data_IF_633216800269
#
_entry.id   IF_633216800269
#
_cell.length_a   1.000
_cell.length_b   1.000
_cell.length_c   1.000
_cell.angle_alpha   90.00
_cell.angle_beta   90.00
_cell.angle_gamma   90.00
#
_symmetry.space_group_name_H-M   'P 1'
#
loop_
_entity.id
_entity.type
_entity.pdbx_description
1 polymer ?
#
# COMPACT_ATOMS: atom_id res chain seq x y z
N UNK A 1 -7.26 5.54 -18.15
CA UNK A 1 -7.01 4.71 -16.63
C UNK A 1 -6.83 3.88 -16.49
N UNK A 2 -6.23 2.77 -15.50
CA UNK A 2 -6.47 1.01 -15.41
C UNK A 2 -7.41 0.53 -14.66
N UNK A 3 -8.01 1.28 -13.75
CA UNK A 3 -9.01 0.97 -12.68
C UNK A 3 -9.70 2.38 -12.72
N UNK A 4 -11.33 1.96 -12.26
CA UNK A 4 -12.13 2.98 -12.48
C UNK A 4 -12.61 3.25 -11.31
N UNK A 5 -12.51 2.34 -9.90
CA UNK A 5 -12.94 2.77 -8.79
C UNK A 5 -12.17 1.82 -7.78
N UNK A 6 -11.54 2.35 -6.74
CA UNK A 6 -10.65 1.06 -6.04
C UNK A 6 -11.14 1.93 -4.12
N UNK A 7 -10.67 1.24 -3.40
CA UNK A 7 -9.88 1.70 -2.12
C UNK A 7 -8.80 1.51 -2.20
N UNK A 8 -7.64 2.07 -1.85
CA UNK A 8 -6.55 2.13 -1.47
C UNK A 8 -5.95 3.18 -0.39
N UNK A 9 -6.19 2.92 0.73
CA UNK A 9 -5.84 3.77 2.25
C UNK A 9 -4.41 4.28 1.92
N UNK A 10 -5.02 5.32 2.74
CA UNK A 10 -3.42 6.45 2.95
C UNK A 10 -2.62 6.83 1.48
N UNK A 11 -3.73 6.74 -0.24
CA UNK A 11 -3.25 6.97 -1.39
C UNK A 11 -3.16 8.70 -0.99
N UNK A 12 -3.92 9.15 -0.43
CA UNK A 12 -3.77 10.68 -0.22
C UNK A 12 -2.92 11.26 0.46
N UNK A 13 -2.50 10.58 1.26
CA UNK A 13 -1.48 11.23 2.67
C UNK A 13 -0.84 11.60 1.64
N UNK A 14 0.26 13.06 2.29
CA UNK A 14 1.23 14.04 1.53
C UNK A 14 2.20 13.45 2.27
N UNK A 15 2.46 11.93 2.94
CA UNK A 15 3.58 11.25 2.63
C UNK A 15 3.75 10.23 1.16
N UNK A 16 2.60 10.15 0.92
CA UNK A 16 2.54 8.82 -0.26
C UNK A 16 1.96 10.33 -1.32
N UNK A 17 1.37 10.78 -1.76
CA UNK A 17 1.06 11.86 -2.73
C UNK A 17 1.46 13.38 -2.26
N UNK A 18 2.88 13.65 -2.66
CA UNK A 18 3.81 14.48 -2.54
C UNK A 18 3.55 15.74 -3.60
N UNK A 19 2.70 15.36 -4.88
CA UNK A 19 2.56 16.46 -6.03
C UNK A 19 1.18 16.79 -5.92
N UNK A 20 -0.17 16.06 -4.64
CA UNK A 20 -1.09 16.36 -4.87
C UNK A 20 -1.83 16.11 -5.83
N UNK A 21 -1.71 14.66 -6.84
CA UNK A 21 -1.69 14.65 -8.21
C UNK A 21 -2.71 13.25 -8.40
N UNK A 22 -2.64 12.39 -6.94
CA UNK A 22 -3.05 10.98 -7.14
C UNK A 22 -4.61 11.45 -7.30
N UNK A 23 -5.48 10.36 -8.07
CA UNK A 23 -6.87 10.23 -8.61
C UNK A 23 -7.79 9.80 -7.47
N UNK A 24 -9.03 10.58 -7.06
CA UNK A 24 -9.54 10.50 -6.29
C UNK A 24 -10.23 9.26 -6.38
N UNK A 25 -10.48 8.66 -7.43
CA UNK A 25 -11.15 7.24 -7.71
C UNK A 25 -10.70 6.31 -7.04
N UNK A 26 -9.74 6.36 -6.53
CA UNK A 26 -8.90 5.32 -5.98
C UNK A 26 -9.39 5.27 -4.04
N UNK A 27 -9.60 6.22 -3.95
CA UNK A 27 -10.77 6.02 -2.87
C UNK A 27 -11.58 5.77 -2.38
N UNK A 28 -13.03 5.92 -3.99
CA UNK A 28 -13.60 6.31 -4.11
C UNK A 28 -15.04 5.16 -3.73
N UNK A 29 -14.29 3.79 -3.40
CA UNK A 29 -14.61 2.46 -2.51
C UNK A 29 -14.59 2.49 -0.93
N UNK A 30 -13.98 3.42 -0.79
CA UNK A 30 -13.27 3.16 0.68
C UNK A 30 -14.82 4.06 1.67
N UNK A 31 -14.86 3.45 2.71
CA UNK A 31 -16.15 3.36 3.63
C UNK A 31 -15.64 4.69 4.90
N UNK A 32 -14.36 4.77 5.37
CA UNK A 32 -14.24 5.97 6.03
C UNK A 32 -14.92 7.18 5.87
N UNK A 33 -15.70 7.21 7.45
CA UNK A 33 -16.71 8.85 7.08
C UNK A 33 -16.00 10.06 6.80
N UNK A 34 -16.74 10.98 6.04
CA UNK A 34 -15.99 12.33 5.76
C UNK A 34 -14.58 11.91 6.08
N UNK A 35 -14.30 12.75 6.97
CA UNK A 35 -12.61 13.07 6.83
C UNK A 35 -11.83 11.79 7.06
N UNK A 36 -12.32 10.70 8.04
CA UNK A 36 -11.44 9.31 7.91
C UNK A 36 -11.61 8.32 6.67
N UNK A 37 -12.41 8.91 5.55
CA UNK A 37 -12.05 8.39 4.19
C UNK A 37 -10.88 8.14 3.91
N UNK A 38 -10.14 6.58 3.43
CA UNK A 38 -8.94 6.25 2.53
C UNK A 38 -8.01 6.67 3.51
N UNK A 39 -8.07 6.71 5.21
CA UNK A 39 -7.42 6.61 5.84
C UNK A 39 -6.20 5.79 6.09
N UNK A 40 -4.83 5.88 6.32
CA UNK A 40 -3.98 4.43 6.30
C UNK A 40 -3.87 4.02 7.80
N UNK A 41 -5.14 3.83 8.60
CA UNK A 41 -5.00 2.88 9.83
C UNK A 41 -6.39 2.84 10.05
N UNK A 42 -6.78 1.78 11.33
CA UNK A 42 -8.04 1.29 11.39
C UNK A 42 -9.42 1.76 11.46
N UNK A 43 -9.27 3.20 11.34
CA UNK A 43 -10.43 4.26 11.15
C UNK A 43 -11.20 3.46 9.93
N UNK A 44 -10.86 3.20 8.80
CA UNK A 44 -11.02 3.12 7.85
C UNK A 44 -11.19 1.65 7.69
N UNK A 45 -12.69 1.13 7.23
CA UNK A 45 -13.01 -0.17 7.41
C UNK A 45 -12.60 -1.11 6.69
N UNK A 46 -11.44 -0.64 5.77
CA UNK A 46 -11.18 -1.29 4.50
C UNK A 46 -9.77 -1.27 4.45
N UNK A 47 -9.16 -0.48 5.81
CA UNK A 47 -7.95 -0.86 5.92
C UNK A 47 -7.47 -2.54 6.39
N UNK A 48 -6.27 -3.01 5.78
CA UNK A 48 -5.42 -3.71 5.87
C UNK A 48 -5.94 -5.12 5.13
N UNK A 49 -5.51 -6.50 5.29
CA UNK A 49 -5.98 -7.90 4.58
C UNK A 49 -7.58 -8.26 4.78
N UNK A 50 -7.82 -7.93 5.85
CA UNK A 50 -9.35 -8.56 6.27
C UNK A 50 -10.30 -6.89 6.09
N UNK A 51 -9.44 -6.16 5.79
CA UNK A 51 -10.94 -4.39 5.39
C UNK A 51 -10.91 -4.90 3.72
N UNK A 52 -9.43 -5.38 2.95
CA UNK A 52 -9.36 -5.36 1.80
C UNK A 52 -10.56 -6.77 1.26
N UNK A 53 -10.71 -7.65 2.08
CA UNK A 53 -11.30 -9.11 2.07
C UNK A 53 -12.92 -8.13 1.90
N UNK A 54 -12.77 -7.22 2.88
CA UNK A 54 -14.44 -6.70 3.08
C UNK A 54 -14.86 -6.13 1.82
N UNK A 55 -13.81 -4.80 1.71
CA UNK A 55 -13.95 -4.40 0.26
C UNK A 55 -14.74 -4.99 -0.66
N UNK A 56 -14.32 -6.62 -1.30
CA UNK A 56 -14.47 -7.38 -1.98
C UNK A 56 -15.89 -7.81 -1.71
N UNK A 57 -16.53 -8.55 -0.59
CA UNK A 57 -17.62 -8.77 -0.27
C UNK A 57 -18.99 -7.52 -0.38
N UNK A 58 -18.22 -6.28 0.21
CA UNK A 58 -19.35 -5.00 0.11
C UNK A 58 -19.58 -4.45 -1.57
N UNK A 59 -18.88 -4.51 -2.45
CA UNK A 59 -19.24 -4.35 -3.37
C UNK A 59 -18.02 -4.21 -4.74
N UNK A 60 -17.10 -4.50 -4.43
CA UNK A 60 -15.62 -4.79 -5.21
C UNK A 60 -15.50 -5.76 -6.00
N UNK A 61 -14.74 -5.56 -7.33
CA UNK A 61 -14.79 -7.47 -7.56
C UNK A 61 -13.14 -7.89 -7.89
N UNK A 62 -12.27 -7.46 -6.97
CA UNK A 62 -10.89 -7.50 -6.81
C UNK A 62 -10.59 -7.15 -5.52
N UNK A 63 -10.05 -8.19 -4.86
CA UNK A 63 -9.09 -7.78 -3.63
C UNK A 63 -7.69 -8.54 -3.58
N UNK A 64 -6.80 -7.38 -2.82
CA UNK A 64 -5.01 -8.06 -3.14
C UNK A 64 -4.98 -8.04 -1.48
N UNK A 65 -4.76 -9.44 -0.63
CA UNK A 65 -4.68 -10.04 0.71
C UNK A 65 -3.77 -10.96 0.60
N UNK A 66 -3.74 -11.19 1.73
CA UNK A 66 -2.62 -12.47 1.76
C UNK A 66 -3.27 -14.18 1.27
N UNK A 67 -2.68 -15.28 1.65
CA UNK A 67 -3.83 -16.55 1.00
C UNK A 67 -4.32 -16.60 2.61
N UNK A 68 -4.14 -16.44 3.49
CA UNK A 68 -4.63 -16.77 4.79
C UNK A 68 -5.83 -16.06 5.04
N UNK A 69 -6.55 -15.29 4.34
CA UNK A 69 -7.44 -14.02 4.77
C UNK A 69 -9.07 -14.39 4.06
N UNK A 70 -8.90 -15.06 3.05
CA UNK A 70 -10.27 -15.45 3.04
C UNK A 70 -10.34 -16.61 3.94
N UNK A 71 -9.53 -17.37 4.44
CA UNK A 71 -9.77 -18.91 5.79
C UNK A 71 -10.00 -18.15 6.48
N UNK A 72 -9.27 -17.32 7.28
CA UNK A 72 -9.65 -16.95 8.62
C UNK A 72 -10.96 -15.45 8.69
N UNK A 73 -11.58 -15.16 7.51
CA UNK A 73 -12.72 -14.43 7.28
C UNK A 73 -14.00 -15.11 7.72
N UNK A 74 -13.93 -16.58 7.05
CA UNK A 74 -14.91 -17.34 6.30
C UNK A 74 -15.00 -18.50 7.46
N UNK A 75 -16.61 -19.25 7.35
CA UNK A 75 -16.68 -20.55 8.00
C UNK A 75 -16.94 -19.96 9.41
N UNK A 76 -17.59 -19.09 9.94
CA UNK A 76 -17.83 -18.87 11.47
C UNK A 76 -16.34 -18.37 12.13
N UNK A 77 -15.15 -18.20 11.78
CA UNK A 77 -13.90 -17.68 12.12
C UNK A 77 -13.49 -16.30 12.80
N UNK A 78 -14.60 -15.44 11.59
CA UNK A 78 -14.31 -14.45 12.19
C UNK A 78 -15.61 -14.18 12.91
N UNK A 79 -15.85 -13.20 14.24
CA UNK A 79 -17.26 -13.28 14.40
C UNK A 79 -17.88 -11.72 14.15
N UNK A 80 -17.34 -10.77 13.69
CA UNK A 80 -17.72 -9.76 13.34
C UNK A 80 -18.72 -10.17 12.43
N UNK A 81 -19.88 -9.13 12.21
CA UNK A 81 -20.89 -9.51 11.83
C UNK A 81 -21.07 -9.30 9.96
N UNK A 82 -20.23 -8.31 9.27
CA UNK A 82 -20.05 -8.59 8.09
C UNK A 82 -19.39 -10.15 7.51
N UNK A 83 -18.44 -10.83 8.66
CA UNK A 83 -18.38 -12.15 8.10
C UNK A 83 -18.77 -13.50 8.60
N UNK A 84 -19.67 -12.99 9.19
CA UNK A 84 -20.39 -14.20 10.13
C UNK A 84 -21.30 -15.53 8.88
N UNK A 85 -21.72 -15.04 7.58
CA UNK A 85 -22.33 -15.85 6.74
C UNK A 85 -21.23 -16.08 5.64
N UNK A 86 -20.41 -15.84 5.19
CA UNK A 86 -19.20 -15.94 4.45
C UNK A 86 -18.96 -17.27 4.24
N UNK A 87 -18.94 -18.00 2.86
CA UNK A 87 -18.23 -19.91 2.92
C UNK A 87 -17.48 -19.43 1.77
N UNK A 88 -16.11 -19.90 2.38
CA UNK A 88 -15.10 -20.11 1.44
C UNK A 88 -15.32 -20.20 0.20
N UNK A 89 -16.11 -21.09 -0.04
CA UNK A 89 -16.75 -21.48 -1.44
C UNK A 89 -16.91 -20.52 -2.46
N UNK A 90 -17.18 -19.84 -1.69
CA UNK A 90 -17.59 -18.30 -2.78
C UNK A 90 -16.73 -17.61 -3.14
N UNK A 91 -15.53 -17.89 -2.67
CA UNK A 91 -13.95 -17.11 -3.42
C UNK A 91 -13.18 -18.14 -4.45
N UNK A 92 -12.79 -17.34 -5.13
CA UNK A 92 -11.86 -18.03 -5.92
C UNK A 92 -10.29 -16.83 -6.13
N UNK A 93 -9.15 -17.51 -6.63
CA UNK A 93 -7.83 -16.78 -6.74
C UNK A 93 -7.87 -16.63 -8.62
N UNK A 94 -7.02 -15.94 -8.65
CA UNK A 94 -6.25 -15.16 -9.69
C UNK A 94 -5.23 -15.49 -10.16
N UNK A 95 -4.87 -16.40 -11.06
CA UNK A 95 -3.69 -17.15 -11.48
C UNK A 95 -3.20 -16.25 -12.29
N UNK A 96 -1.64 -16.17 -12.23
CA UNK A 96 -0.73 -15.21 -13.03
C UNK A 96 -1.03 -15.94 -14.61
N UNK A 97 -1.41 -17.25 -15.16
CA UNK A 97 -1.17 -17.56 -16.46
C UNK A 97 -2.99 -17.10 -16.70
N UNK A 98 -3.49 -16.45 -15.78
CA UNK A 98 -4.90 -15.96 -16.22
C UNK A 98 -5.97 -17.50 -15.50
N UNK A 99 -5.96 -18.18 -14.97
CA UNK A 99 -6.70 -19.09 -14.93
C UNK A 99 -7.55 -18.59 -13.85
N UNK A 100 -8.30 -19.31 -13.03
CA UNK A 100 -9.29 -19.17 -11.66
C UNK A 100 -8.58 -20.81 -10.92
N UNK A 101 -8.41 -20.57 -9.36
CA UNK A 101 -8.32 -21.54 -8.92
C UNK A 101 -9.14 -21.42 -7.56
N UNK A 102 -9.08 -22.55 -6.86
CA UNK A 102 -9.79 -22.44 -5.26
C UNK A 102 -9.05 -21.91 -4.43
N UNK A 103 -9.45 -21.59 -3.14
CA UNK A 103 -8.84 -20.33 -2.45
C UNK A 103 -7.81 -21.23 -1.62
N UNK A 104 -8.00 -22.68 -1.36
CA UNK A 104 -6.85 -23.89 -1.14
C UNK A 104 -5.56 -23.95 -2.15
N UNK A 105 -5.74 -23.59 -3.20
CA UNK A 105 -4.34 -24.11 -4.11
C UNK A 105 -3.63 -23.04 -3.85
N UNK A 106 -3.98 -21.99 -3.29
CA UNK A 106 -2.48 -20.85 -3.07
C UNK A 106 -1.08 -21.26 -3.63
N UNK A 107 -0.83 -22.34 -2.88
CA UNK A 107 0.52 -22.60 -3.13
C UNK A 107 0.67 -22.73 -4.73
N UNK A 108 0.09 -22.87 -5.24
CA UNK A 108 0.26 -22.81 -7.11
C UNK A 108 -0.05 -22.05 -7.80
N UNK A 109 -0.93 -21.09 -7.30
CA UNK A 109 -1.62 -19.96 -7.57
C UNK A 109 -1.97 -18.95 -6.59
N UNK A 110 -0.43 -18.14 -6.75
CA UNK A 110 -0.85 -16.55 -6.04
C UNK A 110 0.45 -15.98 -7.35
N UNK A 111 0.29 -14.64 -6.42
CA UNK A 111 1.01 -13.43 -7.78
C UNK A 111 2.46 -13.56 -7.14
N UNK A 112 2.78 -14.00 -6.03
CA UNK A 112 4.48 -13.95 -5.53
C UNK A 112 4.63 -14.13 -4.11
N UNK A 113 5.63 -14.18 -3.78
CA UNK A 113 5.80 -14.42 -2.03
C UNK A 113 6.78 -14.03 -1.29
N UNK A 114 5.84 -13.23 -0.34
CA UNK A 114 6.74 -11.90 0.42
C UNK A 114 7.28 -12.63 1.52
N UNK A 115 8.04 -11.51 2.10
CA UNK A 115 8.60 -12.09 3.67
C UNK A 115 7.69 -11.76 4.84
N UNK A 116 7.44 -12.57 6.14
CA UNK A 116 7.12 -12.14 6.98
C UNK A 116 7.17 -10.84 8.08
N UNK A 117 5.87 -10.13 8.24
CA UNK A 117 6.10 -8.77 9.26
C UNK A 117 7.21 -9.23 10.18
N UNK A 118 8.21 -8.18 10.58
CA UNK A 118 9.40 -7.85 11.46
C UNK A 118 9.17 -6.69 12.51
N UNK A 119 9.45 -6.91 13.59
CA UNK A 119 9.91 -6.26 14.42
C UNK A 119 11.24 -5.66 13.86
N UNK A 120 10.93 -3.85 13.69
CA UNK A 120 11.88 -3.35 12.99
C UNK A 120 12.58 -2.26 14.55
N UNK A 121 13.74 -2.05 14.51
CA UNK A 121 14.63 -0.85 15.34
C UNK A 121 15.48 -0.22 14.89
N UNK A 122 16.11 0.47 15.21
CA UNK A 122 16.75 1.94 14.87
C UNK A 122 18.46 1.33 14.76
N UNK A 123 19.38 1.70 13.54
CA UNK A 123 20.64 0.73 13.70
C UNK A 123 20.99 0.96 14.36
N UNK A 124 21.51 2.42 15.21
CA UNK A 124 22.23 2.93 15.91
C UNK A 124 22.07 1.55 17.56
N UNK A 125 21.04 0.94 17.95
CA UNK A 125 21.18 0.33 18.71
C UNK A 125 22.48 -0.55 18.43
N UNK A 126 23.13 -1.28 20.09
CA UNK A 126 24.16 -2.30 20.28
C UNK A 126 23.03 -3.25 20.04
N UNK A 127 24.24 -4.88 19.78
CA UNK A 127 23.59 -6.40 19.96
C UNK A 127 22.89 -6.53 21.08
N UNK A 128 23.30 -5.99 22.23
CA UNK A 128 22.75 -5.90 23.72
C UNK A 128 21.65 -5.68 23.86
N UNK A 129 21.41 -4.13 23.36
CA UNK A 129 20.05 -3.63 23.45
C UNK A 129 19.16 -4.60 22.45
N UNK A 130 19.33 -4.75 21.40
CA UNK A 130 18.38 -5.65 19.85
C UNK A 130 18.29 -6.99 20.89
N UNK A 131 19.11 -7.79 21.61
CA UNK A 131 19.32 -9.12 22.02
C UNK A 131 17.97 -8.69 23.37
N UNK A 132 18.33 -7.43 24.30
CA UNK A 132 17.26 -7.20 25.33
C UNK A 132 15.99 -7.51 24.79
N UNK A 133 15.34 -6.16 23.84
CA UNK A 133 14.29 -6.04 22.97
C UNK A 133 13.95 -7.53 22.50
N UNK A 134 14.62 -8.19 21.79
CA UNK A 134 14.01 -9.64 21.70
C UNK A 134 13.61 -10.63 22.78
N UNK A 135 14.46 -10.65 24.00
CA UNK A 135 13.84 -11.29 25.55
C UNK A 135 13.05 -10.65 25.85
N UNK A 136 13.04 -9.76 25.86
CA UNK A 136 10.94 -9.23 26.02
C UNK A 136 9.86 -9.41 25.44
N UNK A 137 10.40 -9.49 24.21
CA UNK A 137 9.22 -10.03 23.51
C UNK A 137 9.09 -11.67 23.44
N UNK A 138 10.08 -12.29 23.17
CA UNK A 138 10.32 -13.69 23.80
C UNK A 138 9.67 -14.00 24.97
N UNK A 139 9.95 -13.00 26.44
CA UNK A 139 9.33 -13.67 27.40
C UNK A 139 7.82 -13.22 27.11
N UNK A 140 7.30 -12.38 26.58
CA UNK A 140 5.90 -12.03 26.58
C UNK A 140 5.35 -12.84 26.22
N UNK A 141 5.27 -13.72 24.37
CA UNK A 141 4.78 -14.93 23.98
C UNK A 141 4.95 -16.06 25.33
N UNK A 142 6.26 -16.19 26.02
CA UNK A 142 6.25 -17.52 26.67
C UNK A 142 5.03 -17.28 28.19
N UNK A 143 4.57 -16.42 27.93
CA UNK A 143 2.91 -16.13 29.12
C UNK A 143 2.28 -15.89 28.31
N UNK A 144 1.95 -15.08 26.71
CA UNK A 144 0.76 -14.53 26.51
C UNK A 144 0.45 -15.14 25.17
N UNK A 145 0.98 -16.14 24.18
CA UNK A 145 1.16 -16.98 23.25
C UNK A 145 -0.32 -17.78 22.81
N UNK A 146 -0.93 -17.79 23.80
CA UNK A 146 -2.24 -18.63 23.85
C UNK A 146 -3.30 -17.75 23.18
N UNK A 147 -4.03 -18.28 22.77
CA UNK A 147 -4.86 -17.97 22.43
C UNK A 147 -6.67 -18.34 23.00
N UNK A 148 -6.51 -18.74 24.48
CA UNK A 148 -7.11 -18.92 25.47
C UNK A 148 -6.77 -18.34 26.94
N UNK A 149 -5.71 -17.42 26.31
CA UNK A 149 -5.31 -16.89 27.94
C UNK A 149 -6.24 -15.27 28.63
N UNK A 150 -7.24 -15.76 29.52
CA UNK A 150 -7.94 -14.79 30.04
C UNK A 150 -7.65 -13.50 30.05
N UNK A 151 -6.36 -13.14 30.70
CA UNK A 151 -5.72 -11.88 31.38
C UNK A 151 -5.43 -11.22 29.79
N UNK A 152 -4.44 -12.02 29.35
CA UNK A 152 -4.21 -11.15 27.97
C UNK A 152 -3.67 -12.13 27.08
N UNK A 153 -3.86 -11.79 25.44
CA UNK A 153 -3.28 -12.64 24.61
C UNK A 153 -2.59 -11.22 23.64
N UNK A 154 -1.26 -12.29 23.18
CA UNK A 154 -0.26 -10.92 22.73
C UNK A 154 -0.70 -11.01 21.26
N UNK A 155 -1.33 -12.06 20.54
CA UNK A 155 -1.58 -12.13 19.06
C UNK A 155 -2.84 -12.07 18.71
N UNK A 156 -3.81 -11.34 19.46
CA UNK A 156 -5.25 -11.47 19.39
C UNK A 156 -5.50 -10.22 19.43
N UNK A 157 -6.63 -9.12 18.62
CA UNK A 157 -6.96 -8.50 18.34
C UNK A 157 -8.25 -7.77 19.29
N UNK A 158 -8.82 -7.54 20.71
CA UNK A 158 -10.42 -7.35 20.67
C UNK A 158 -10.40 -6.08 20.14
N UNK A 159 -12.00 -5.93 20.40
CA UNK A 159 -12.24 -4.80 20.63
C UNK A 159 -12.99 -4.99 19.22
N UNK A 160 -13.07 -5.52 17.79
CA UNK A 160 -13.42 -5.49 16.93
C UNK A 160 -13.00 -4.95 15.77
N UNK A 161 -11.38 -4.82 16.29
CA UNK A 161 -10.37 -4.23 15.41
C UNK A 161 -9.47 -5.08 15.37
N UNK A 162 -8.65 -5.05 14.21
CA UNK A 162 -7.69 -6.43 13.73
C UNK A 162 -6.34 -5.53 13.70
N UNK A 163 -5.43 -6.80 14.03
CA UNK A 163 -3.77 -6.78 13.56
C UNK A 163 -2.99 -5.64 14.39
N UNK A 164 -3.55 -5.20 15.75
CA UNK A 164 -3.04 -4.58 16.72
C UNK A 164 -1.37 -4.65 16.91
N UNK A 165 -0.82 -3.85 16.95
CA UNK A 165 0.85 -4.38 16.84
C UNK A 165 1.48 -5.62 15.86
N UNK A 166 0.87 -6.81 16.10
CA UNK A 166 1.30 -7.87 15.50
C UNK A 166 -0.40 -8.29 14.52
N UNK A 167 0.24 -8.67 13.60
CA UNK A 167 -1.14 -9.79 12.67
C UNK A 167 -1.87 -10.46 13.97
N UNK A 168 -2.92 -11.06 13.92
CA UNK A 168 -3.75 -12.17 14.51
C UNK A 168 -3.68 -13.38 14.14
N UNK A 169 -3.06 -13.43 12.58
CA UNK A 169 -2.82 -14.78 12.52
C UNK A 169 -1.18 -14.87 12.98
N UNK A 170 -0.56 -14.76 13.97
CA UNK A 170 0.77 -14.80 14.24
C UNK A 170 0.80 -15.55 15.78
N UNK A 171 1.54 -16.52 14.91
CA UNK A 171 1.50 -18.10 15.70
C UNK A 171 2.84 -17.78 17.15
N UNK A 172 3.78 -17.40 16.64
CA UNK A 172 5.12 -17.20 17.57
C UNK A 172 5.64 -16.27 16.78
N UNK A 173 6.86 -15.26 17.60
CA UNK A 173 8.08 -14.54 17.22
C UNK A 173 8.95 -15.25 16.93
N UNK A 174 10.14 -15.70 15.95
CA UNK A 174 11.30 -15.35 15.93
C UNK A 174 12.44 -15.05 15.39
N UNK A 175 13.53 -15.29 16.12
CA UNK A 175 14.71 -14.53 16.44
C UNK A 175 14.89 -14.57 14.66
N UNK A 176 15.27 -13.47 14.15
CA UNK A 176 16.55 -13.39 13.30
C UNK A 176 17.56 -13.34 13.51
N UNK A 177 18.65 -14.07 12.67
CA UNK A 177 20.05 -14.31 12.71
C UNK A 177 20.72 -13.21 12.57
N UNK A 178 21.90 -12.16 13.03
CA UNK A 178 22.49 -11.75 12.88
C UNK A 178 22.69 -11.05 11.05
N UNK A 179 23.01 -11.93 10.59
CA UNK A 179 23.64 -11.51 9.31
C UNK A 179 22.31 -11.15 8.53
N UNK A 180 20.97 -11.83 9.16
CA UNK A 180 20.05 -11.38 8.59
C UNK A 180 19.05 -10.22 8.96
N UNK A 181 19.42 -9.34 9.74
CA UNK A 181 19.18 -8.26 10.43
C UNK A 181 18.69 -6.72 9.54
N UNK A 182 19.59 -6.84 8.33
CA UNK A 182 19.36 -6.22 7.31
C UNK A 182 18.50 -6.10 6.12
N UNK A 183 17.43 -5.09 6.16
CA UNK A 183 16.15 -4.96 5.37
C UNK A 183 16.46 -5.74 4.02
N UNK A 184 17.97 -5.49 3.46
CA UNK A 184 17.83 -6.15 1.71
C UNK A 184 18.34 -7.76 2.05
N UNK A 185 18.60 -8.47 3.43
CA UNK A 185 18.59 -9.72 3.50
C UNK A 185 17.42 -10.48 4.26
N UNK A 186 16.96 -9.44 4.63
CA UNK A 186 15.24 -10.41 5.02
C UNK A 186 14.40 -10.20 3.65
N UNK A 187 14.01 -8.99 3.36
CA UNK A 187 13.00 -9.20 2.19
C UNK A 187 13.63 -9.75 1.23
N UNK A 188 14.98 -9.86 0.78
CA UNK A 188 15.67 -10.52 -0.48
C UNK A 188 16.28 -9.94 -1.90
N UNK A 189 16.86 -10.17 -2.55
CA UNK A 189 17.59 -9.07 -3.39
C UNK A 189 16.11 -9.23 -4.38
N UNK A 190 15.30 -10.15 -5.08
CA UNK A 190 14.57 -10.26 -5.90
C UNK A 190 13.17 -9.27 -5.51
N UNK A 191 12.73 -9.15 -4.01
CA UNK A 191 11.70 -8.56 -3.84
C UNK A 191 12.32 -6.88 -4.11
N UNK A 192 13.32 -6.11 -3.34
CA UNK A 192 13.90 -5.39 -3.51
C UNK A 192 14.02 -4.59 -5.16
N UNK A 193 14.57 -5.79 -6.07
CA UNK A 193 14.30 -5.07 -7.50
C UNK A 193 12.90 -4.94 -7.82
N UNK A 194 12.38 -5.60 -7.57
CA UNK A 194 11.02 -5.62 -7.88
C UNK A 194 10.15 -4.47 -7.51
N UNK A 195 10.28 -3.84 -6.46
CA UNK A 195 9.99 -2.53 -5.47
C UNK A 195 10.98 -1.41 -6.30
N UNK A 196 12.16 -1.48 -6.53
CA UNK A 196 12.79 -0.38 -7.26
C UNK A 196 12.32 -0.31 -8.61
N UNK A 197 12.39 -1.39 -9.25
CA UNK A 197 11.16 -1.29 -10.98
C UNK A 197 10.21 -1.13 -10.59
N UNK A 198 9.07 -1.05 -9.62
CA UNK A 198 7.84 -0.16 -10.11
C UNK A 198 7.88 0.95 -9.11
N UNK A 199 9.14 1.49 -8.76
CA UNK A 199 9.28 3.51 -8.33
C UNK A 199 10.17 3.89 -9.72
N UNK A 200 10.97 3.33 -10.68
CA UNK A 200 11.12 3.88 -11.74
C UNK A 200 10.11 3.67 -12.83
N UNK A 201 9.25 2.69 -12.72
CA UNK A 201 7.43 2.91 -13.35
C UNK A 201 6.99 4.48 -13.13
N UNK A 202 6.79 4.19 -11.84
CA UNK A 202 5.85 5.32 -11.31
C UNK A 202 6.17 6.62 -11.65
N UNK A 203 7.76 6.75 -11.43
CA UNK A 203 8.49 7.94 -11.87
C UNK A 203 8.60 8.53 -13.30
N UNK A 204 8.56 7.42 -13.83
CA UNK A 204 8.19 7.44 -15.51
C UNK A 204 7.40 8.01 -15.61
N UNK A 205 5.91 7.32 -15.11
CA UNK A 205 4.72 7.85 -15.52
C UNK A 205 4.66 9.35 -15.28
N UNK A 206 4.86 9.73 -13.87
CA UNK A 206 5.04 11.33 -13.41
C UNK A 206 5.43 11.96 -14.05
N UNK A 207 6.53 11.58 -14.74
CA UNK A 207 6.81 12.52 -15.83
C UNK A 207 6.93 12.12 -16.85
N UNK A 208 6.46 11.07 -17.47
CA UNK A 208 5.44 11.34 -18.53
C UNK A 208 4.32 11.94 -18.48
N UNK A 209 3.31 11.82 -17.31
CA UNK A 209 2.05 12.91 -17.38
C UNK A 209 3.17 14.61 -17.36
N UNK A 210 4.19 14.72 -16.73
CA UNK A 210 4.89 16.06 -16.77
C UNK A 210 5.47 16.54 -18.29
N UNK A 211 5.54 15.53 -19.27
CA UNK A 211 6.09 15.77 -20.44
C UNK A 211 5.31 15.14 -21.66
N UNK A 212 3.85 15.16 -21.29
CA UNK A 212 3.26 16.18 -22.40
C UNK A 212 4.25 17.29 -23.06
N UNK A 213 4.77 16.64 -23.86
CA UNK A 213 5.35 17.99 -24.75
C UNK A 213 4.61 18.76 -25.80
N UNK A 214 3.68 19.07 -25.32
CA UNK A 214 2.66 20.02 -26.05
C UNK A 214 2.33 21.37 -24.93
N UNK A 215 2.89 22.01 -24.81
CA UNK A 215 2.57 23.33 -24.02
C UNK A 215 4.06 24.08 -23.51
N UNK A 216 5.31 23.92 -24.06
CA UNK A 216 6.37 24.97 -23.66
C UNK A 216 7.00 25.39 -24.45
N UNK A 217 6.38 24.48 -26.06
CA UNK A 217 7.05 25.40 -27.51
C UNK A 217 6.38 26.43 -27.69
N UNK A 218 5.42 26.66 -27.01
CA UNK A 218 3.65 27.37 -27.77
C UNK A 218 3.97 28.61 -27.09
N UNK A 219 4.74 28.86 -25.23
CA UNK A 219 4.59 29.90 -24.74
C UNK A 219 6.03 30.86 -25.41
N UNK A 220 7.50 29.75 -25.45
CA UNK A 220 8.71 30.48 -26.30
C UNK A 220 8.31 30.80 -27.47
N UNK A 221 7.55 30.57 -28.55
CA UNK A 221 7.50 31.16 -29.42
C UNK A 221 7.06 31.97 -29.90
N UNK A 222 5.53 31.87 -29.06
CA UNK A 222 5.04 33.65 -29.15
C UNK A 222 5.45 34.59 -28.44
N UNK A 223 6.62 34.44 -27.02
CA UNK A 223 7.26 35.44 -26.64
C UNK A 223 8.15 35.67 -27.47
N UNK A 224 8.92 35.07 -28.66
CA UNK A 224 9.88 35.40 -29.44
C UNK A 224 8.85 36.42 -30.30
N UNK A 225 8.01 36.16 -31.15
CA UNK A 225 7.66 36.49 -31.82
C UNK A 225 6.35 37.58 -31.70
N UNK A 226 6.24 37.71 -30.40
CA UNK A 226 5.78 38.95 -29.49
C UNK A 226 6.93 40.33 -29.67
N UNK A 227 8.25 39.52 -29.20
CA UNK A 227 9.30 40.56 -29.37
C UNK A 227 9.89 41.10 -30.16
N UNK A 228 9.71 39.97 -31.67
CA UNK A 228 9.95 40.40 -32.54
C UNK A 228 9.28 41.61 -33.31
N UNK A 229 7.60 41.95 -33.71
CA UNK A 229 6.73 42.29 -33.48
C UNK A 229 6.64 43.95 -32.52
N UNK A 230 7.15 43.89 -31.80
CA UNK A 230 7.92 45.08 -30.96
C UNK A 230 8.70 45.61 -31.99
N UNK A 231 9.75 45.18 -31.79
CA UNK A 231 10.92 45.49 -32.21
C UNK A 231 11.34 46.13 -33.94
N UNK A 232 10.29 45.10 -34.56
CA UNK A 232 9.88 46.24 -36.01
C UNK A 232 8.91 47.40 -35.95
N UNK A 233 8.13 47.15 -35.08
CA UNK A 233 7.15 48.47 -34.77
C UNK A 233 7.78 49.78 -34.10
N UNK A 234 8.61 49.37 -33.44
CA UNK A 234 9.46 50.55 -32.67
C UNK A 234 10.55 51.16 -33.78
N UNK A 235 11.11 50.15 -34.10
CA UNK A 235 12.04 50.72 -35.75
C UNK A 235 11.23 51.35 -36.57
N UNK A 236 10.58 50.73 -37.26
CA UNK A 236 9.26 51.92 -38.37
C UNK A 236 9.14 52.99 -37.57
N UNK A 237 8.69 53.16 -36.25
CA UNK A 237 8.00 54.42 -35.36
C UNK A 237 9.38 55.70 -35.62
N UNK A 238 10.61 55.19 -35.25
CA UNK A 238 11.72 55.54 -35.39
C UNK A 238 11.87 56.27 -36.66
N UNK A 239 11.98 55.23 -37.84
CA UNK A 239 12.54 55.87 -39.46
C UNK A 239 11.22 56.74 -39.52
N UNK A 240 10.41 56.70 -39.00
CA UNK A 240 9.12 57.66 -39.52
C UNK A 240 9.50 59.13 -38.86
N UNK A 241 9.75 59.16 -37.61
CA UNK A 241 10.44 60.17 -37.21
C UNK A 241 11.40 61.17 -37.44
N UNK A 242 12.82 59.89 -38.37
CA UNK A 242 13.54 60.99 -38.84
C UNK A 242 13.80 61.14 -40.44
N UNK A 243 12.30 61.46 -40.64
CA UNK A 243 12.01 61.81 -42.52
C UNK A 243 11.05 63.23 -41.88
#
# INVERSE_FOLDING_TARGET
>A
ELISRACIPGILNKAYDHTGTNSLNLCELCTGGNADRCRRDNLELYYGDAGAFRCLIEGADIAFARHTTVHTNTGGRNPNFWARDLREDNYELLCPDGRRAEVHDWITCNLGKISSNVVVTANYKSENERTNMWRLLQYGQEYYSSDSDPVFQMFNSEFGQKDLIFNDDTESLSLIPWENQTYEAWLGQRFIQMVENLQVISNRYENGLYNSGILKIHQSIIHYIIKWILTMIICVYYCLICL
#
